data_IF_949806138852
#
_entry.id   IF_949806138852
#
_cell.length_a   1.000
_cell.length_b   1.000
_cell.length_c   1.000
_cell.angle_alpha   90.00
_cell.angle_beta   90.00
_cell.angle_gamma   90.00
#
_symmetry.space_group_name_H-M   'P 1'
#
loop_
_entity.id
_entity.type
_entity.pdbx_description
1 polymer ?
#
# COMPACT_ATOMS: atom_id res chain seq x y z
N UNK A 1 -12.26 -25.73 11.31
CA UNK A 1 -11.07 -25.41 11.70
C UNK A 1 -10.22 -24.06 11.60
N UNK A 2 -9.60 -23.97 12.43
CA UNK A 2 -9.61 -22.05 12.97
C UNK A 2 -8.18 -21.74 13.10
N UNK A 3 -7.92 -20.39 12.70
CA UNK A 3 -6.39 -20.00 13.03
C UNK A 3 -6.47 -18.57 12.89
N UNK A 4 -5.56 -18.13 12.68
CA UNK A 4 -5.58 -16.39 13.17
C UNK A 4 -3.76 -16.06 12.25
N UNK A 5 -4.65 -14.81 11.70
CA UNK A 5 -3.01 -14.09 11.12
C UNK A 5 -2.96 -13.30 12.14
N UNK A 6 -0.82 -12.90 12.30
CA UNK A 6 -0.39 -11.72 12.91
C UNK A 6 0.11 -10.95 12.10
N UNK A 7 0.59 -9.62 12.01
CA UNK A 7 1.47 -9.34 11.38
C UNK A 7 2.58 -8.09 12.37
N UNK A 8 3.85 -9.51 12.09
CA UNK A 8 4.63 -8.86 12.96
C UNK A 8 4.73 -9.48 14.72
N UNK A 9 3.92 -10.40 15.12
CA UNK A 9 2.89 -10.34 16.20
C UNK A 9 1.57 -9.54 16.55
N UNK A 10 1.05 -8.62 15.73
CA UNK A 10 0.19 -7.56 16.09
C UNK A 10 -0.97 -8.32 15.24
N UNK A 11 -1.85 -7.90 15.87
CA UNK A 11 -3.62 -8.27 14.71
C UNK A 11 -4.16 -7.13 13.72
N UNK A 12 -4.46 -6.97 12.84
CA UNK A 12 -4.71 -6.84 11.59
C UNK A 12 -5.52 -5.18 12.81
N UNK A 13 -6.31 -5.41 13.86
CA UNK A 13 -7.19 -4.14 13.89
C UNK A 13 -6.19 -3.49 15.28
N UNK A 14 -5.01 -3.64 15.36
CA UNK A 14 -3.65 -2.81 16.24
C UNK A 14 -3.53 -1.82 15.21
N UNK A 15 -3.08 -1.86 14.05
CA UNK A 15 -2.79 -0.89 12.93
C UNK A 15 -3.74 -1.03 11.82
N UNK A 16 -3.47 0.08 10.59
CA UNK A 16 -4.32 0.43 9.52
C UNK A 16 -2.66 -0.20 8.16
N UNK A 17 -3.04 -1.68 8.29
CA UNK A 17 -2.12 -2.58 6.97
C UNK A 17 -1.84 -1.56 5.61
N UNK A 18 -3.10 -1.14 5.16
CA UNK A 18 -2.74 -0.09 4.14
C UNK A 18 -1.78 0.67 4.20
N UNK A 19 -1.45 1.26 5.33
CA UNK A 19 0.20 2.33 5.44
C UNK A 19 1.50 1.46 5.49
N UNK A 20 1.38 -0.05 5.87
CA UNK A 20 2.55 -0.69 5.83
C UNK A 20 2.96 -2.22 5.02
N UNK A 21 1.47 -2.41 3.74
CA UNK A 21 1.98 -3.32 3.06
C UNK A 21 0.98 -3.21 1.86
N UNK A 22 1.06 -3.53 0.57
CA UNK A 22 0.69 -3.08 -0.57
C UNK A 22 0.12 -4.38 -1.03
N UNK A 23 -1.15 -4.59 -1.58
CA UNK A 23 -1.22 -5.77 -2.59
C UNK A 23 -1.28 -5.15 -4.04
N UNK A 24 -0.74 -6.32 -4.63
CA UNK A 24 -0.65 -5.60 -6.18
C UNK A 24 -1.15 -6.53 -7.10
N UNK A 25 -2.44 -6.20 -7.68
CA UNK A 25 -3.44 -7.25 -8.64
C UNK A 25 -2.57 -7.61 -9.46
N UNK A 26 -3.16 -8.68 -9.98
CA UNK A 26 -2.84 -9.01 -11.71
C UNK A 26 -3.94 -8.48 -12.50
N UNK A 27 -4.89 -6.78 -12.24
CA UNK A 27 -5.01 -5.84 -13.35
C UNK A 27 -4.31 -4.93 -13.09
N UNK A 28 -3.30 -4.23 -13.87
CA UNK A 28 -2.88 -3.31 -14.22
C UNK A 28 -4.05 -2.23 -14.24
N UNK A 29 -3.64 -0.67 -13.23
CA UNK A 29 -4.63 0.16 -13.01
C UNK A 29 -3.50 1.54 -13.15
N UNK A 30 -3.25 2.00 -14.49
CA UNK A 30 -2.04 2.72 -15.53
C UNK A 30 -2.81 3.74 -16.12
N UNK A 31 -2.60 4.85 -16.07
CA UNK A 31 -2.75 6.09 -16.75
C UNK A 31 -1.79 6.12 -18.04
N UNK A 32 -2.52 5.76 -19.10
CA UNK A 32 -1.54 5.45 -20.43
C UNK A 32 -0.83 6.70 -20.98
N UNK A 33 -1.24 8.05 -20.68
CA UNK A 33 -0.84 9.45 -21.10
C UNK A 33 0.23 9.96 -19.83
N UNK A 34 0.39 9.23 -18.88
CA UNK A 34 1.60 9.53 -18.04
C UNK A 34 3.08 8.93 -18.12
N UNK A 35 4.16 9.79 -17.97
CA UNK A 35 5.19 9.11 -17.90
C UNK A 35 5.44 8.45 -16.71
N UNK A 36 6.36 7.35 -16.41
CA UNK A 36 6.74 6.51 -15.87
C UNK A 36 7.17 7.64 -14.00
N UNK A 37 8.01 8.70 -14.64
CA UNK A 37 8.38 9.61 -13.40
C UNK A 37 7.10 10.42 -12.58
N UNK A 38 6.00 10.93 -13.88
CA UNK A 38 4.58 11.60 -13.51
C UNK A 38 3.93 10.29 -12.60
N UNK A 39 3.84 9.04 -12.79
CA UNK A 39 2.93 7.87 -12.30
C UNK A 39 3.67 7.51 -11.30
N UNK A 40 5.02 7.84 -10.54
CA UNK A 40 5.76 7.44 -9.60
C UNK A 40 5.17 8.63 -8.57
N UNK A 41 5.23 9.89 -8.85
CA UNK A 41 5.16 11.28 -8.14
C UNK A 41 3.69 11.10 -7.87
N UNK A 42 2.63 10.77 -8.69
CA UNK A 42 1.44 10.70 -8.42
C UNK A 42 1.21 9.93 -7.68
N UNK A 43 1.58 8.24 -7.48
CA UNK A 43 1.45 7.09 -6.10
C UNK A 43 1.65 8.09 -4.91
N UNK A 44 3.38 8.41 -4.78
CA UNK A 44 4.01 8.78 -4.19
C UNK A 44 2.71 10.08 -3.25
N UNK A 45 2.28 10.89 -3.85
CA UNK A 45 1.22 12.11 -3.49
C UNK A 45 -0.01 11.61 -2.76
N UNK A 46 -0.37 10.71 -3.32
CA UNK A 46 -1.71 9.63 -3.45
C UNK A 46 -1.43 8.85 -1.82
N UNK A 47 -0.10 8.37 -1.93
CA UNK A 47 0.13 7.46 -0.29
C UNK A 47 0.28 8.46 0.92
N UNK A 48 1.15 9.56 0.39
CA UNK A 48 1.21 10.54 1.62
C UNK A 48 2.66 10.23 1.92
N UNK A 49 2.78 11.28 2.96
CA UNK A 49 4.65 11.69 3.15
C UNK A 49 4.75 10.25 4.18
N UNK A 50 4.50 9.18 3.95
CA UNK A 50 4.76 8.25 5.04
C UNK A 50 4.83 8.77 6.53
N UNK A 51 5.19 7.70 7.67
CA UNK A 51 5.14 8.57 8.71
C UNK A 51 6.40 8.92 8.97
N UNK A 52 6.39 10.17 9.22
CA UNK A 52 7.75 11.06 9.90
C UNK A 52 7.34 11.02 11.28
N UNK A 53 8.97 10.31 11.69
CA UNK A 53 9.97 10.53 13.07
C UNK A 53 9.29 11.77 13.83
#
# INVERSE_FOLDING_TARGET
MSGSITYNGHRLKEFVPQRTSAYVSQQDSHVAEMTVRETLDFAGRCQGVGIKY
#
